data_IF_870877923433
#
_entry.id   IF_870877923433
#
_cell.length_a   1.000
_cell.length_b   1.000
_cell.length_c   1.000
_cell.angle_alpha   90.00
_cell.angle_beta   90.00
_cell.angle_gamma   90.00
#
_symmetry.space_group_name_H-M   'P 1'
#
loop_
_entity.id
_entity.type
_entity.pdbx_description
1 polymer ?
#
# COMPACT_ATOMS: atom_id res chain seq x y z
N UNK A 1 22.58 30.19 39.13
CA UNK A 1 23.54 29.18 37.89
C UNK A 1 21.93 27.94 37.98
N UNK A 2 21.31 27.33 38.52
CA UNK A 2 20.57 26.23 37.81
C UNK A 2 19.51 26.71 36.76
N UNK A 3 18.79 27.48 36.96
CA UNK A 3 18.06 28.14 36.38
C UNK A 3 18.55 28.45 34.48
N UNK A 4 19.46 29.00 34.68
CA UNK A 4 20.36 29.10 33.15
C UNK A 4 20.67 27.80 32.50
N UNK A 5 21.03 26.66 33.25
CA UNK A 5 21.05 25.36 32.52
C UNK A 5 19.58 25.04 32.33
N UNK A 6 18.71 25.28 32.86
CA UNK A 6 17.40 24.62 32.53
C UNK A 6 16.76 25.48 31.10
N UNK A 7 17.07 26.55 31.04
CA UNK A 7 16.99 27.45 30.15
C UNK A 7 17.67 27.14 28.93
N UNK A 8 18.85 26.71 29.33
CA UNK A 8 19.81 26.33 28.02
C UNK A 8 19.06 24.74 26.96
N UNK A 9 18.91 23.83 28.33
CA UNK A 9 18.20 22.84 28.46
C UNK A 9 16.91 22.70 27.33
N UNK A 10 16.12 23.93 27.40
CA UNK A 10 15.12 24.02 26.77
C UNK A 10 15.01 24.26 25.48
N UNK A 11 15.82 25.44 25.76
CA UNK A 11 15.98 25.87 24.07
C UNK A 11 16.72 24.98 23.34
N UNK A 12 17.46 23.81 23.63
CA UNK A 12 17.94 22.96 22.99
C UNK A 12 17.33 22.04 22.75
N UNK A 13 16.06 21.62 23.32
CA UNK A 13 15.24 20.30 23.36
C UNK A 13 13.98 21.20 21.85
N UNK A 14 13.93 22.90 22.10
CA UNK A 14 12.60 23.14 21.54
C UNK A 14 13.19 23.43 19.64
N UNK A 15 15.31 23.67 19.71
CA UNK A 15 15.49 23.30 18.41
C UNK A 15 15.33 22.19 17.91
N UNK A 16 15.86 20.99 18.72
CA UNK A 16 15.64 19.44 18.28
C UNK A 16 14.77 19.01 17.73
N UNK A 17 13.10 19.53 18.09
CA UNK A 17 11.97 19.33 17.82
C UNK A 17 11.51 19.86 16.50
N UNK A 18 12.22 21.24 16.34
CA UNK A 18 12.24 22.22 14.95
C UNK A 18 12.67 21.02 13.86
N UNK A 19 13.86 20.83 14.12
CA UNK A 19 14.45 19.85 13.09
C UNK A 19 14.03 18.68 12.76
N UNK A 20 13.57 17.92 13.97
CA UNK A 20 12.67 16.73 13.31
C UNK A 20 11.22 17.04 12.66
N UNK A 21 10.90 18.14 13.23
CA UNK A 21 9.94 18.29 12.53
C UNK A 21 9.71 18.55 10.80
N UNK A 22 11.02 18.94 10.74
CA UNK A 22 11.33 19.73 9.55
C UNK A 22 11.82 18.71 8.43
N UNK A 23 12.59 17.60 8.95
CA UNK A 23 12.89 16.10 8.82
C UNK A 23 11.74 15.02 8.12
N UNK A 24 10.88 15.03 9.32
CA UNK A 24 9.96 14.25 8.77
C UNK A 24 9.10 14.71 7.70
N UNK A 25 8.65 16.18 7.43
CA UNK A 25 8.25 16.28 6.43
C UNK A 25 8.65 16.68 5.51
N UNK A 26 10.24 17.04 5.14
CA UNK A 26 10.77 16.47 4.55
C UNK A 26 11.00 14.89 3.47
N UNK A 27 10.73 13.95 4.53
CA UNK A 27 10.57 12.61 4.28
C UNK A 27 9.92 12.58 3.39
N UNK A 28 8.64 12.68 3.87
CA UNK A 28 7.02 12.31 3.32
C UNK A 28 7.36 13.26 2.15
N UNK A 29 7.98 14.51 1.99
CA UNK A 29 7.51 15.15 0.62
C UNK A 29 8.20 14.17 -0.55
N UNK A 30 9.37 13.56 0.21
CA UNK A 30 10.13 12.76 -0.93
C UNK A 30 9.49 11.19 -0.95
N UNK A 31 8.66 10.92 0.08
CA UNK A 31 8.33 9.39 -0.60
C UNK A 31 6.87 9.88 -1.37
N UNK A 32 6.26 10.75 -1.13
CA UNK A 32 5.30 11.68 -2.30
C UNK A 32 5.92 11.60 -3.68
N UNK A 33 7.08 12.28 -3.71
CA UNK A 33 7.74 12.44 -5.21
C UNK A 33 8.07 11.00 -5.43
N UNK A 34 8.58 10.47 -4.84
CA UNK A 34 8.92 8.98 -5.40
C UNK A 34 7.75 8.56 -5.63
N UNK A 35 6.53 8.13 -4.77
CA UNK A 35 5.02 7.47 -5.54
C UNK A 35 5.26 7.92 -6.77
N UNK A 36 5.26 9.32 -7.40
CA UNK A 36 4.48 10.14 -8.57
C UNK A 36 5.32 9.88 -9.14
N UNK A 37 6.66 9.48 -9.54
CA UNK A 37 7.79 9.37 -10.57
C UNK A 37 7.42 7.96 -10.46
N UNK A 38 7.46 6.70 -9.78
CA UNK A 38 6.63 5.37 -9.56
C UNK A 38 5.41 5.49 -10.48
N UNK A 39 4.68 6.08 -10.48
CA UNK A 39 3.31 5.97 -10.96
C UNK A 39 3.43 7.00 -12.72
N UNK A 40 3.90 7.31 -12.48
CA UNK A 40 4.61 8.37 -14.07
C UNK A 40 5.77 7.20 -14.96
N UNK A 41 6.29 6.49 -14.20
CA UNK A 41 7.18 5.71 -14.53
C UNK A 41 6.64 4.83 -15.67
N UNK A 42 5.44 4.12 -14.71
CA UNK A 42 4.17 2.70 -14.54
C UNK A 42 3.30 3.21 -15.84
N UNK A 43 3.02 4.61 -15.92
CA UNK A 43 2.34 4.93 -16.83
C UNK A 43 2.88 5.03 -18.21
N UNK A 44 3.87 5.45 -18.09
CA UNK A 44 5.29 6.06 -19.23
C UNK A 44 5.28 4.17 -19.98
N UNK A 45 5.48 3.26 -19.47
CA UNK A 45 5.31 2.29 -20.00
C UNK A 45 3.85 1.71 -20.41
N UNK A 46 2.66 2.14 -20.21
CA UNK A 46 1.73 2.22 -20.93
C UNK A 46 1.33 3.25 -22.28
N UNK A 47 2.06 4.22 -22.24
CA UNK A 47 2.32 4.94 -22.96
C UNK A 47 1.83 4.16 -24.66
N UNK A 48 2.13 3.30 -24.99
CA UNK A 48 2.12 2.68 -25.91
C UNK A 48 0.39 1.96 -26.10
N UNK A 49 -0.02 2.01 -24.95
CA UNK A 49 -1.27 1.38 -24.85
C UNK A 49 -2.04 3.49 -24.20
N UNK A 50 -1.69 3.79 -25.02
CA UNK A 50 -2.85 5.33 -25.11
C UNK A 50 -4.32 5.30 -25.01
N UNK A 51 -4.69 4.21 -24.10
CA UNK A 51 -5.98 3.87 -23.71
C UNK A 51 -6.69 4.62 -22.71
N UNK A 52 -7.69 5.22 -23.46
CA UNK A 52 -8.59 6.28 -22.67
C UNK A 52 -8.52 5.51 -21.16
N UNK A 53 -8.27 5.92 -20.42
CA UNK A 53 -8.52 5.11 -18.44
C UNK A 53 -9.73 4.28 -18.18
N UNK A 54 -10.93 5.20 -18.53
CA UNK A 54 -12.25 4.75 -18.85
C UNK A 54 -12.51 3.37 -19.40
N UNK A 55 -11.62 3.49 -20.52
CA UNK A 55 -11.84 2.65 -21.57
C UNK A 55 -11.22 0.67 -20.73
N UNK A 56 -9.55 1.55 -20.58
CA UNK A 56 -9.02 0.00 -19.81
C UNK A 56 -9.81 -0.19 -18.86
N UNK A 57 -10.53 0.58 -17.58
CA UNK A 57 -11.56 0.16 -17.26
C UNK A 57 -12.53 -0.65 -17.39
N UNK A 58 -13.11 -0.64 -18.46
CA UNK A 58 -13.96 -1.21 -19.26
C UNK A 58 -13.77 -2.28 -20.13
N UNK A 59 -12.95 -2.25 -20.48
CA UNK A 59 -11.93 -3.61 -21.45
C UNK A 59 -11.53 -4.74 -20.09
N UNK A 60 -12.22 -5.68 -20.40
CA UNK A 60 -11.57 -6.96 -19.60
C UNK A 60 -10.36 -7.49 -20.07
N UNK A 61 -9.85 -6.76 -21.31
CA UNK A 61 -8.66 -7.35 -21.93
C UNK A 61 -7.43 -6.87 -21.25
N UNK A 62 -7.57 -5.95 -20.20
CA UNK A 62 -6.18 -5.07 -19.55
C UNK A 62 -6.12 -5.62 -18.77
N UNK A 63 -4.96 -6.64 -18.34
CA UNK A 63 -4.84 -7.22 -17.17
C UNK A 63 -3.47 -7.39 -16.51
N UNK A 64 -2.77 -5.95 -16.74
CA UNK A 64 -1.60 -5.88 -16.04
C UNK A 64 -0.71 -6.89 -16.56
N UNK A 65 -0.24 -7.91 -15.36
CA UNK A 65 0.31 -8.91 -15.77
C UNK A 65 -0.22 -10.53 -16.15
N UNK A 66 0.33 -10.81 -17.33
CA UNK A 66 -0.38 -12.56 -17.71
C UNK A 66 -0.41 -13.71 -16.74
N UNK A 67 0.93 -13.54 -15.76
CA UNK A 67 0.68 -15.12 -14.98
C UNK A 67 1.54 -14.04 -13.61
N UNK A 68 1.00 -15.52 -12.41
CA UNK A 68 1.16 -14.71 -11.18
C UNK A 68 2.73 -14.94 -10.52
N UNK A 69 2.92 -14.30 -9.69
CA UNK A 69 4.50 -14.70 -9.05
C UNK A 69 4.46 -15.43 -7.87
N UNK A 70 3.31 -15.30 -6.73
CA UNK A 70 3.19 -15.75 -5.73
C UNK A 70 2.96 -17.21 -6.22
N UNK A 71 3.51 -18.00 -5.05
CA UNK A 71 2.77 -19.56 -4.88
C UNK A 71 1.43 -19.31 -3.97
N UNK A 72 0.48 -20.61 -3.30
CA UNK A 72 -0.42 -20.48 -2.72
C UNK A 72 -0.13 -20.42 -1.25
N UNK A 73 0.95 -21.30 -1.01
CA UNK A 73 1.69 -20.84 0.38
C UNK A 73 2.08 -19.46 0.43
N UNK A 74 2.81 -18.62 -0.93
CA UNK A 74 3.32 -17.72 -0.70
C UNK A 74 2.10 -16.75 -0.22
N UNK A 75 0.77 -16.51 -0.62
CA UNK A 75 -0.16 -15.89 -0.37
C UNK A 75 -0.91 -16.26 1.00
N UNK A 76 -1.43 -17.18 1.35
CA UNK A 76 -1.17 -17.58 2.62
C UNK A 76 -0.31 -17.22 3.66
N UNK A 77 0.78 -17.00 3.98
CA UNK A 77 1.88 -16.82 4.30
C UNK A 77 2.08 -15.27 4.40
N UNK A 78 1.72 -14.19 3.42
CA UNK A 78 0.77 -13.10 3.16
C UNK A 78 0.09 -12.83 3.87
N UNK A 79 -1.23 -13.51 3.94
CA UNK A 79 -2.41 -13.00 4.86
C UNK A 79 -1.96 -13.60 6.17
N UNK A 80 -1.01 -14.42 6.65
CA UNK A 80 -0.95 -14.57 8.34
C UNK A 80 0.05 -13.89 8.85
N UNK A 81 1.01 -12.83 7.98
CA UNK A 81 1.27 -11.67 8.61
C UNK A 81 0.79 -11.19 8.68
N UNK A 82 -0.19 -10.47 7.62
CA UNK A 82 -0.89 -8.74 7.62
C UNK A 82 -1.84 -9.33 9.17
N UNK A 83 -2.51 -10.44 9.54
CA UNK A 83 -3.48 -11.09 10.52
C UNK A 83 -2.19 -10.35 12.02
N UNK A 84 -0.91 -11.45 11.98
CA UNK A 84 -0.06 -10.99 12.79
C UNK A 84 -0.01 -9.26 13.08
N UNK A 85 -0.16 -8.66 11.89
CA UNK A 85 0.51 -6.95 12.54
C UNK A 85 -0.98 -6.39 12.74
N UNK A 86 -2.16 -6.77 12.58
CA UNK A 86 -3.00 -6.24 12.95
C UNK A 86 -3.89 -6.69 14.32
N UNK A 87 -3.48 -7.85 14.62
CA UNK A 87 -3.82 -8.55 15.86
C UNK A 87 -2.91 -8.02 17.05
N UNK A 88 -1.59 -7.37 16.45
CA UNK A 88 -1.00 -6.62 16.93
C UNK A 88 -0.98 -5.46 17.80
N UNK A 89 -1.89 -4.80 16.86
CA UNK A 89 -2.33 -3.44 17.24
C UNK A 89 -1.66 -2.41 16.44
N UNK A 90 -0.63 -2.93 15.59
CA UNK A 90 -0.12 -1.64 14.83
C UNK A 90 -0.42 -0.85 13.89
N UNK A 91 0.37 0.04 14.18
CA UNK A 91 -0.37 1.54 13.89
C UNK A 91 -0.36 1.79 12.46
N UNK A 92 -1.07 2.98 11.96
CA UNK A 92 -0.74 3.55 10.33
C UNK A 92 -0.13 4.52 10.25
N UNK A 93 1.09 4.41 9.46
CA UNK A 93 2.00 5.86 9.46
C UNK A 93 1.69 5.91 7.77
N UNK A 94 1.80 6.58 6.67
CA UNK A 94 1.67 7.13 5.23
C UNK A 94 3.46 6.59 5.31
N UNK A 95 3.72 6.36 4.47
CA UNK A 95 5.30 6.13 3.62
C UNK A 95 5.76 4.88 4.54
N UNK A 96 5.03 4.29 5.31
CA UNK A 96 5.67 3.12 6.75
C UNK A 96 5.29 1.80 5.71
N UNK A 97 6.24 0.74 5.57
CA UNK A 97 6.48 -0.39 5.45
C UNK A 97 6.31 -1.89 6.39
N UNK A 98 6.82 -1.20 7.95
CA UNK A 98 6.89 -2.36 8.77
C UNK A 98 8.60 -1.76 9.30
N UNK A 99 8.44 -2.57 10.02
CA UNK A 99 8.04 -3.67 11.13
C UNK A 99 7.31 -2.93 12.23
N UNK A 100 7.46 -1.61 12.72
CA UNK A 100 6.32 -1.46 13.39
C UNK A 100 4.63 -0.57 13.06
N UNK A 101 5.13 0.02 11.81
CA UNK A 101 3.96 0.91 11.41
C UNK A 101 4.42 0.55 9.88
N UNK A 102 2.54 0.47 9.65
CA UNK A 102 2.11 0.14 8.17
C UNK A 102 1.70 1.36 7.40
N UNK A 103 1.72 1.74 6.17
CA UNK A 103 0.50 2.29 5.45
C UNK A 103 0.40 1.01 4.28
N UNK A 104 -1.10 1.12 3.74
CA UNK A 104 -1.88 0.45 2.77
C UNK A 104 -0.96 -0.57 2.32
N UNK A 105 -0.01 0.16 1.19
CA UNK A 105 0.74 -0.61 0.38
C UNK A 105 1.96 -0.97 0.82
N UNK A 106 2.22 -0.80 2.20
CA UNK A 106 3.14 -1.06 2.94
C UNK A 106 2.88 -2.05 3.80
N UNK A 107 1.95 -2.42 3.92
CA UNK A 107 1.47 -3.46 4.84
C UNK A 107 1.79 -4.99 3.74
N UNK A 108 0.93 -4.40 2.61
CA UNK A 108 1.03 -5.64 1.26
C UNK A 108 2.49 -5.87 0.91
N UNK A 109 3.37 -4.86 0.65
CA UNK A 109 4.49 -5.06 0.62
C UNK A 109 5.54 -6.05 1.97
N UNK A 110 5.58 -5.53 2.54
CA UNK A 110 6.06 -6.11 3.80
C UNK A 110 5.70 -7.80 4.01
N UNK A 111 4.22 -8.16 3.76
CA UNK A 111 3.56 -9.31 3.74
C UNK A 111 3.82 -9.94 2.81
N UNK A 112 4.24 -9.88 1.65
CA UNK A 112 4.69 -10.59 0.75
C UNK A 112 6.63 -11.04 0.48
N UNK A 113 7.13 -9.61 1.11
CA UNK A 113 8.24 -9.71 0.98
C UNK A 113 8.54 -11.33 2.53
N UNK A 114 7.79 -10.74 3.59
CA UNK A 114 8.20 -11.93 4.78
C UNK A 114 7.49 -13.43 3.74
N UNK A 115 6.93 -13.47 2.97
CA UNK A 115 6.71 -14.88 2.17
C UNK A 115 7.31 -15.25 1.43
N UNK A 116 8.43 -14.88 1.15
CA UNK A 116 9.75 -14.64 0.42
C UNK A 116 9.45 -14.71 -0.94
N UNK A 117 8.98 -13.54 -1.52
CA UNK A 117 8.67 -13.04 -2.84
C UNK A 117 9.67 -11.76 -2.95
N UNK A 118 10.96 -12.38 -3.51
CA UNK A 118 12.26 -11.76 -3.67
C UNK A 118 11.39 -11.10 -5.03
N UNK A 119 11.69 -9.62 -5.38
CA UNK A 119 11.50 -9.85 -7.02
C UNK A 119 13.03 -8.28 -6.78
N UNK A 120 14.07 -8.52 -7.84
CA UNK A 120 14.71 -8.25 -8.29
C UNK A 120 15.00 -6.59 -8.36
N UNK A 121 14.99 -5.66 -7.56
CA UNK A 121 14.44 -4.37 -7.91
C UNK A 121 13.72 -4.15 -7.18
N UNK A 122 12.51 -4.81 -6.54
CA UNK A 122 11.54 -4.68 -6.09
C UNK A 122 11.64 -3.27 -5.01
N UNK A 123 11.55 -2.36 -5.67
CA UNK A 123 11.23 -1.24 -4.39
C UNK A 123 9.43 -1.12 -3.56
N UNK A 124 9.26 -0.78 -3.03
CA UNK A 124 7.92 -0.61 -1.93
C UNK A 124 6.82 0.46 -3.37
N UNK A 125 5.81 -0.91 -3.74
CA UNK A 125 4.79 -0.01 -4.54
C UNK A 125 3.96 0.80 -4.14
N UNK A 126 3.40 1.83 -4.76
CA UNK A 126 2.05 2.08 -3.90
C UNK A 126 1.08 1.33 -4.94
N UNK A 127 -0.18 2.16 -4.22
CA UNK A 127 -1.70 1.07 -4.73
C UNK A 127 -1.73 1.17 -5.90
N UNK A 128 -1.46 2.15 -6.83
CA UNK A 128 -2.03 1.91 -8.49
C UNK A 128 -0.61 1.07 -8.85
N UNK A 129 0.28 1.58 -8.68
CA UNK A 129 1.74 0.13 -9.12
C UNK A 129 1.29 -1.01 -8.48
N UNK A 130 0.50 -1.87 -7.69
CA UNK A 130 0.28 -3.00 -7.24
C UNK A 130 -0.91 -3.26 -8.21
N UNK A 131 -1.69 -2.16 -8.73
CA UNK A 131 -2.46 -2.86 -9.68
C UNK A 131 -2.11 -3.18 -11.23
N UNK A 132 -0.85 -2.81 -11.35
CA UNK A 132 -0.20 -2.86 -12.67
C UNK A 132 0.63 -4.15 -12.57
N UNK A 133 1.02 -4.31 -11.62
CA UNK A 133 2.10 -5.59 -11.12
C UNK A 133 1.47 -6.90 -10.64
N UNK A 134 0.00 -6.79 -10.94
CA UNK A 134 -0.68 -7.92 -10.33
C UNK A 134 -1.37 -8.68 -11.37
N UNK A 135 -1.71 -9.82 -11.75
CA UNK A 135 -2.63 -10.48 -12.69
C UNK A 135 -3.76 -9.95 -12.14
N UNK A 136 -4.69 -9.66 -13.27
CA UNK A 136 -5.97 -9.11 -12.85
C UNK A 136 -6.95 -10.37 -12.42
N UNK A 137 -8.19 -10.74 -11.33
CA UNK A 137 -9.00 -11.29 -11.01
C UNK A 137 -9.79 -10.99 -10.43
N UNK A 138 -10.97 -11.60 -11.23
CA UNK A 138 -12.40 -11.31 -10.95
C UNK A 138 -12.69 -11.24 -9.15
N UNK A 139 -13.16 -10.07 -9.32
CA UNK A 139 -13.54 -10.50 -7.33
C UNK A 139 -14.19 -11.76 -6.90
N UNK A 140 -14.79 -12.41 -7.74
CA UNK A 140 -15.67 -13.65 -7.55
C UNK A 140 -14.48 -14.71 -7.78
N UNK A 141 -13.46 -14.91 -8.27
CA UNK A 141 -12.59 -15.80 -8.22
C UNK A 141 -11.45 -15.65 -7.34
N UNK A 142 -11.40 -14.55 -6.21
CA UNK A 142 -10.34 -14.22 -5.24
C UNK A 142 -10.13 -15.31 -4.35
N UNK A 143 -9.00 -15.41 -3.86
CA UNK A 143 -8.70 -16.67 -3.37
C UNK A 143 -8.01 -15.56 -2.20
N UNK A 144 -7.22 -16.23 -0.73
CA UNK A 144 -6.97 -15.79 0.38
C UNK A 144 -5.47 -15.25 -0.24
N UNK A 145 -5.01 -13.73 -0.07
CA UNK A 145 -3.66 -13.25 -0.58
C UNK A 145 -4.09 -12.12 -1.47
N UNK A 146 -5.04 -12.59 -2.09
CA UNK A 146 -5.60 -11.67 -3.33
C UNK A 146 -5.20 -9.98 -3.52
N UNK A 147 -4.85 -8.76 -3.80
CA UNK A 147 -5.35 -7.59 -3.35
C UNK A 147 -6.67 -7.16 -3.74
N UNK A 148 -7.33 -6.47 -2.83
CA UNK A 148 -8.03 -5.65 -3.33
C UNK A 148 -7.79 -4.20 -3.33
N UNK A 149 -9.04 -3.34 -4.42
CA UNK A 149 -8.44 -2.05 -4.74
C UNK A 149 -9.51 -1.30 -4.59
N UNK A 150 -8.95 -0.07 -3.85
CA UNK A 150 -10.44 0.72 -4.43
C UNK A 150 -9.65 2.28 -4.86
N UNK A 151 -11.04 2.96 -5.74
CA UNK A 151 -10.52 3.94 -6.46
C UNK A 151 -12.05 4.94 -6.49
N UNK A 152 -11.15 6.28 -6.37
CA UNK A 152 -12.00 7.25 -6.26
C UNK A 152 -13.09 7.59 -7.63
N UNK A 153 -12.37 7.29 -8.70
CA UNK A 153 -13.31 7.74 -9.71
C UNK A 153 -13.17 6.29 -10.93
N UNK A 154 -13.03 5.12 -10.08
CA UNK A 154 -12.82 3.80 -10.95
C UNK A 154 -11.53 3.86 -11.79
N UNK A 155 -10.76 4.68 -11.95
CA UNK A 155 -9.59 4.59 -13.22
C UNK A 155 -8.25 4.04 -11.97
N UNK A 156 -7.30 3.27 -12.57
CA UNK A 156 -5.89 3.21 -11.96
C UNK A 156 -5.14 4.30 -11.24
N UNK A 157 -5.34 5.50 -11.70
CA UNK A 157 -4.47 6.63 -11.53
C UNK A 157 -5.21 7.38 -10.00
N UNK A 158 -6.31 7.13 -9.72
CA UNK A 158 -7.39 7.42 -8.92
C UNK A 158 -7.39 6.40 -7.72
N UNK A 159 -6.65 5.26 -7.95
CA UNK A 159 -6.34 3.77 -6.83
C UNK A 159 -5.83 4.82 -5.53
N UNK A 160 -6.50 4.96 -4.21
CA UNK A 160 -6.22 5.06 -2.83
C UNK A 160 -5.82 4.45 -2.13
N UNK A 161 -6.45 3.09 -2.43
CA UNK A 161 -6.58 1.93 -1.74
C UNK A 161 -6.03 0.81 -1.40
N UNK A 162 -5.03 -0.31 -0.99
CA UNK A 162 -5.52 -1.33 -1.35
C UNK A 162 -5.11 -2.36 -0.32
N UNK A 163 -5.63 -3.70 0.10
CA UNK A 163 -5.72 -4.08 1.13
C UNK A 163 -5.10 -5.93 0.51
N UNK A 164 -5.30 -6.64 1.86
CA UNK A 164 -4.87 -8.23 1.30
C UNK A 164 -6.32 -9.16 1.48
N UNK A 165 -7.11 -9.85 0.85
CA UNK A 165 -8.02 -10.14 0.52
C UNK A 165 -7.91 -11.64 1.63
N UNK A 166 -8.83 -11.65 2.70
CA UNK A 166 -8.76 -12.69 3.65
C UNK A 166 -9.75 -13.97 3.30
N UNK A 167 -10.65 -14.02 2.34
CA UNK A 167 -11.58 -14.82 2.21
C UNK A 167 -12.66 -14.45 2.25
N UNK A 168 -13.75 -14.87 2.19
CA UNK A 168 -15.29 -14.43 2.51
C UNK A 168 -15.77 -13.38 2.76
N UNK A 169 -15.26 -12.50 1.77
CA UNK A 169 -15.56 -10.55 1.65
C UNK A 169 -14.80 -10.38 2.29
N UNK A 170 -13.76 -10.62 2.99
CA UNK A 170 -12.92 -10.13 4.28
C UNK A 170 -11.41 -9.53 3.69
N UNK A 171 -11.11 -8.74 4.22
CA UNK A 171 -9.56 -7.87 4.08
C UNK A 171 -8.87 -7.52 5.68
N UNK A 172 -7.56 -7.94 5.00
CA UNK A 172 -6.37 -7.06 6.42
C UNK A 172 -6.04 -6.02 5.47
N UNK A 173 -5.98 -4.88 6.36
CA UNK A 173 -5.97 -3.74 5.68
C UNK A 173 -4.84 -2.40 6.85
N UNK A 174 -4.36 -1.81 6.55
CA UNK A 174 -3.95 -0.67 6.92
C UNK A 174 -4.57 0.33 6.67
N UNK A 175 -5.48 0.87 7.34
CA UNK A 175 -6.51 1.53 6.58
C UNK A 175 -6.14 2.82 6.79
N UNK A 176 -5.99 3.60 7.27
CA UNK A 176 -5.81 4.86 7.53
C UNK A 176 -5.39 5.94 9.30
N UNK A 177 -5.39 6.63 9.74
CA UNK A 177 -4.10 7.17 10.66
C UNK A 177 -5.74 7.35 12.35
N UNK A 178 -6.62 7.07 11.84
CA UNK A 178 -7.63 7.02 12.60
C UNK A 178 -8.49 5.67 13.04
N UNK A 179 -7.86 4.74 12.14
CA UNK A 179 -8.78 3.38 12.45
C UNK A 179 -7.38 2.44 12.35
N UNK A 180 -6.22 2.74 12.20
CA UNK A 180 -4.73 2.08 11.96
C UNK A 180 -5.23 0.81 11.13
N UNK A 181 -4.65 -0.37 11.72
CA UNK A 181 -4.65 -1.47 10.54
C UNK A 181 -6.21 -2.50 11.60
N UNK A 182 -6.85 -2.82 10.45
CA UNK A 182 -7.82 -3.74 10.94
C UNK A 182 -7.93 -5.35 10.00
N UNK A 183 -8.93 -5.91 10.56
CA UNK A 183 -9.67 -6.45 9.72
C UNK A 183 -10.93 -6.10 9.11
N UNK A 184 -11.81 -6.13 7.61
CA UNK A 184 -13.23 -5.81 7.66
C UNK A 184 -13.71 -6.19 6.48
N UNK A 185 -14.87 -6.10 6.07
CA UNK A 185 -15.50 -6.44 4.96
C UNK A 185 -14.90 -5.24 3.71
N UNK A 186 -14.80 -6.40 2.30
CA UNK A 186 -14.17 -5.66 1.40
C UNK A 186 -15.29 -4.42 0.85
N UNK A 187 -16.23 -4.39 1.25
CA UNK A 187 -17.32 -3.71 1.01
C UNK A 187 -17.42 -2.40 2.15
N UNK A 188 -16.31 -2.29 2.87
CA UNK A 188 -16.38 -1.49 4.12
C UNK A 188 -15.61 0.00 3.41
N UNK A 189 -15.12 0.12 2.41
CA UNK A 189 -14.71 1.39 1.78
C UNK A 189 -15.55 1.63 0.46
N UNK A 190 -15.84 2.71 0.26
CA UNK A 190 -16.17 3.15 -1.48
C UNK A 190 -15.07 3.12 -2.21
N UNK A 191 -15.64 2.37 -3.31
CA UNK A 191 -14.73 2.88 -4.58
C UNK A 191 -14.18 1.09 -5.26
N UNK A 192 -14.62 0.24 -4.49
CA UNK A 192 -14.00 -0.82 -4.90
C UNK A 192 -14.47 -1.28 -6.38
N UNK A 193 -12.99 -1.69 -6.30
CA UNK A 193 -12.65 -1.70 -7.79
C UNK A 193 -13.13 -3.43 -8.20
N UNK A 194 -13.76 -3.89 -9.54
CA UNK A 194 -14.22 -4.92 -10.19
C UNK A 194 -13.53 -6.15 -10.46
N UNK A 195 -11.72 -5.46 -10.20
CA UNK A 195 -10.72 -7.26 -10.14
C UNK A 195 -10.39 -6.48 -8.90
N UNK A 196 -9.71 -8.27 -8.21
CA UNK A 196 -8.45 -7.77 -7.55
C UNK A 196 -7.22 -7.99 -8.56
N UNK A 197 -6.24 -8.25 -7.70
CA UNK A 197 -4.35 -8.65 -7.98
C UNK A 197 -4.34 -9.65 -7.53
N UNK A 198 -3.54 -10.92 -8.42
CA UNK A 198 -2.93 -12.14 -7.97
C UNK A 198 -1.59 -11.40 -8.06
N UNK A 199 -0.68 -11.39 -7.00
CA UNK A 199 0.75 -11.12 -6.58
C UNK A 199 1.33 -12.41 -7.92
#
# INVERSE_FOLDING_TARGET
MQQDEVDKLQAVQDKLAKELAVAQKTRLTLEQQRQLALLEEANAGRAILTLDQSKIWRDIGFTGRSSTRSTEAMRIAAVAYAAKQVNAGKKYVWGSEGPTTFDCSGLVYAAYKSAGLGWPNWDRLNSSLFWVATKRVPLSEMVPGDLVFYSYKGTVSTIHHIAIYAGDGMMWEAHNKDKDLLYSSIYSIKGLMPYGGRV
#
